data_IF_215002404789
#
_entry.id   IF_215002404789
#
_cell.length_a   1.000
_cell.length_b   1.000
_cell.length_c   1.000
_cell.angle_alpha   90.00
_cell.angle_beta   90.00
_cell.angle_gamma   90.00
#
_symmetry.space_group_name_H-M   'P 1'
#
loop_
_entity.id
_entity.type
_entity.pdbx_description
1 polymer ?
#
# COMPACT_ATOMS: atom_id res chain seq x y z
N UNK A 1 36.92 16.16 14.04
CA UNK A 1 36.33 14.91 14.76
C UNK A 1 34.97 14.64 14.85
N UNK A 2 34.01 14.09 14.01
CA UNK A 2 32.85 13.90 14.59
C UNK A 2 32.98 12.30 14.88
N UNK A 3 33.01 11.93 16.40
CA UNK A 3 32.20 10.78 16.42
C UNK A 3 31.02 10.13 16.21
N UNK A 4 30.72 9.53 15.17
CA UNK A 4 29.49 9.18 15.27
C UNK A 4 29.16 8.36 16.37
N UNK A 5 28.58 8.57 17.26
CA UNK A 5 27.93 7.86 18.38
C UNK A 5 26.62 6.63 17.93
N UNK A 6 26.95 5.41 17.79
CA UNK A 6 26.22 4.58 16.89
C UNK A 6 25.09 4.20 18.09
N UNK A 7 23.88 4.64 17.83
CA UNK A 7 22.79 4.85 18.42
C UNK A 7 22.58 3.18 18.17
N UNK A 8 22.43 2.40 19.02
CA UNK A 8 21.83 0.90 19.32
C UNK A 8 20.60 0.96 19.63
N UNK A 9 19.81 0.83 19.28
CA UNK A 9 18.28 0.53 19.32
C UNK A 9 18.36 -0.95 19.94
N UNK A 10 17.89 -1.21 21.01
CA UNK A 10 17.86 -2.76 21.98
C UNK A 10 16.33 -2.66 21.67
N UNK A 11 15.56 -3.48 20.81
CA UNK A 11 14.15 -3.88 20.96
C UNK A 11 13.61 -5.09 21.45
N UNK A 12 13.30 -5.36 22.80
CA UNK A 12 13.11 -6.19 23.87
C UNK A 12 11.73 -6.47 23.83
N UNK A 13 11.64 -7.89 23.22
CA UNK A 13 10.41 -8.34 23.21
C UNK A 13 10.14 -9.67 24.28
N UNK A 14 8.73 -9.05 24.91
CA UNK A 14 8.49 -9.53 26.52
C UNK A 14 7.36 -10.61 26.16
N UNK A 15 6.49 -10.90 24.97
CA UNK A 15 5.87 -12.11 24.71
C UNK A 15 6.71 -13.55 24.06
N UNK A 16 6.10 -14.44 24.68
CA UNK A 16 6.71 -15.80 24.01
C UNK A 16 6.19 -16.20 22.84
N UNK A 17 4.96 -15.40 22.47
CA UNK A 17 4.73 -15.84 21.15
C UNK A 17 5.27 -15.01 19.79
N UNK A 18 5.74 -14.54 20.34
CA UNK A 18 7.36 -13.71 19.06
C UNK A 18 8.18 -15.10 18.83
N UNK A 19 8.32 -14.97 17.47
CA UNK A 19 9.61 -16.19 17.01
C UNK A 19 10.50 -15.64 17.74
N UNK A 20 11.55 -16.53 18.57
CA UNK A 20 12.30 -16.98 19.09
C UNK A 20 13.90 -16.21 18.23
N UNK A 21 13.43 -16.62 16.82
CA UNK A 21 14.97 -16.45 16.21
C UNK A 21 14.90 -15.11 15.51
N UNK A 22 14.58 -14.04 15.56
CA UNK A 22 14.94 -12.80 15.30
C UNK A 22 16.62 -12.22 15.67
N UNK A 23 17.51 -12.93 14.68
CA UNK A 23 18.43 -13.13 15.25
C UNK A 23 19.13 -12.04 13.99
N UNK A 24 18.85 -11.77 12.95
CA UNK A 24 19.54 -10.81 12.25
C UNK A 24 18.53 -10.16 11.37
N UNK A 25 19.39 -9.04 10.72
CA UNK A 25 18.44 -7.66 10.52
C UNK A 25 17.61 -7.97 9.35
N UNK A 26 17.91 -9.32 8.62
CA UNK A 26 16.61 -9.21 7.62
C UNK A 26 15.66 -9.98 8.05
N UNK A 27 15.98 -11.03 9.25
CA UNK A 27 14.88 -11.00 10.03
C UNK A 27 13.42 -10.14 10.01
N UNK A 28 14.27 -9.14 11.29
CA UNK A 28 13.26 -7.77 11.30
C UNK A 28 12.70 -7.01 10.28
N UNK A 29 13.23 -7.20 8.88
CA UNK A 29 12.61 -6.47 7.89
C UNK A 29 11.39 -7.49 7.17
N UNK A 30 11.30 -8.36 7.39
CA UNK A 30 10.20 -9.39 6.77
C UNK A 30 9.15 -9.14 8.58
N UNK A 31 9.00 -8.86 9.76
CA UNK A 31 8.56 -8.76 10.25
C UNK A 31 7.59 -7.36 11.07
N UNK A 32 8.30 -6.05 10.18
CA UNK A 32 7.99 -4.29 10.46
C UNK A 32 7.89 -4.08 9.37
N UNK A 33 6.44 -3.81 9.20
CA UNK A 33 6.49 -2.89 8.12
C UNK A 33 6.09 -1.28 8.56
N UNK A 34 7.15 -0.07 8.12
CA UNK A 34 6.78 1.61 9.06
C UNK A 34 6.66 1.93 7.36
N UNK A 35 5.42 2.35 8.22
CA UNK A 35 4.88 4.07 7.38
C UNK A 35 5.03 5.11 7.40
N UNK A 36 5.60 6.14 7.19
CA UNK A 36 5.78 7.60 7.76
C UNK A 36 4.52 8.55 7.40
N UNK A 37 4.52 9.75 7.91
CA UNK A 37 3.18 10.73 7.94
C UNK A 37 2.94 11.01 7.09
N UNK A 38 4.31 11.17 5.99
CA UNK A 38 4.78 11.90 4.95
C UNK A 38 3.73 11.48 3.59
N UNK A 39 3.04 12.04 2.92
CA UNK A 39 2.14 12.05 1.92
C UNK A 39 2.10 12.52 0.83
N UNK A 40 2.45 12.06 -0.32
CA UNK A 40 2.58 13.02 -2.03
C UNK A 40 2.10 12.94 -2.33
N UNK A 41 1.83 13.43 -3.94
CA UNK A 41 1.03 13.56 -4.59
C UNK A 41 1.12 12.52 -5.40
N UNK A 42 0.91 11.05 -5.25
CA UNK A 42 0.85 10.07 -6.85
C UNK A 42 0.97 10.50 -8.29
N UNK A 43 2.20 10.06 -8.97
CA UNK A 43 2.39 9.90 -10.39
C UNK A 43 1.89 8.81 -10.83
N UNK A 44 0.92 8.85 -11.55
CA UNK A 44 0.16 7.32 -12.29
C UNK A 44 0.64 7.02 -13.91
N UNK A 45 1.68 8.07 -14.12
CA UNK A 45 1.76 8.04 -15.58
C UNK A 45 3.08 6.72 -15.46
N UNK A 46 2.81 5.59 -16.38
CA UNK A 46 4.07 4.53 -16.44
C UNK A 46 4.75 4.63 -17.85
N UNK A 47 6.24 5.41 -17.54
CA UNK A 47 7.25 5.41 -18.84
C UNK A 47 7.82 4.20 -19.14
N UNK A 48 7.55 3.23 -18.09
CA UNK A 48 8.53 2.07 -18.15
C UNK A 48 7.38 0.92 -17.41
N UNK A 49 7.50 0.06 -17.91
CA UNK A 49 7.10 -1.48 -17.27
C UNK A 49 8.65 -2.20 -16.74
N UNK A 50 8.65 -2.51 -15.23
CA UNK A 50 9.82 -3.05 -14.74
C UNK A 50 8.91 -3.99 -13.65
N UNK A 51 9.79 -5.14 -13.31
CA UNK A 51 9.10 -6.17 -12.63
C UNK A 51 9.37 -4.86 -11.13
N UNK A 52 8.51 -5.29 -10.03
CA UNK A 52 8.97 -4.53 -8.82
C UNK A 52 9.47 -5.56 -7.98
N UNK A 53 10.33 -4.65 -7.38
CA UNK A 53 10.87 -5.67 -6.28
C UNK A 53 10.37 -5.75 -5.11
N UNK A 54 10.59 -6.87 -4.51
CA UNK A 54 10.22 -7.17 -3.28
C UNK A 54 10.61 -6.33 -2.00
N UNK A 55 9.73 -5.76 -2.03
CA UNK A 55 9.85 -4.40 -0.48
C UNK A 55 10.89 -5.34 0.33
N UNK A 56 10.80 -6.34 0.93
CA UNK A 56 11.53 -6.85 1.72
C UNK A 56 13.27 -7.56 1.52
N UNK A 57 13.17 -7.27 0.20
CA UNK A 57 14.96 -7.58 -0.35
C UNK A 57 15.73 -6.24 -0.30
N UNK A 58 14.74 -5.15 0.33
CA UNK A 58 15.42 -3.78 0.56
C UNK A 58 16.36 -3.71 1.40
N UNK A 59 17.51 -3.39 1.15
CA UNK A 59 18.62 -3.03 2.14
C UNK A 59 18.30 -2.30 3.22
N UNK A 60 17.67 -1.23 3.12
CA UNK A 60 17.18 -0.12 3.79
C UNK A 60 16.09 -0.30 4.50
N UNK A 61 16.09 0.08 5.91
CA UNK A 61 15.30 0.42 6.87
C UNK A 61 15.17 2.26 6.95
N UNK A 62 16.51 2.69 6.31
CA UNK A 62 16.28 4.15 5.87
C UNK A 62 15.05 4.63 4.80
N UNK A 63 14.03 3.85 4.56
CA UNK A 63 13.18 4.48 3.74
C UNK A 63 11.97 5.19 4.67
N UNK A 64 12.14 5.28 6.06
CA UNK A 64 11.23 6.11 6.62
C UNK A 64 11.25 7.74 6.51
N UNK A 65 12.18 7.78 5.77
CA UNK A 65 12.60 10.01 5.31
C UNK A 65 12.86 9.48 4.16
N UNK A 66 12.73 9.12 3.43
CA UNK A 66 12.71 9.29 1.86
C UNK A 66 11.16 9.15 1.23
N UNK A 67 11.19 10.30 0.30
CA UNK A 67 9.87 10.55 -0.34
C UNK A 67 8.95 9.58 -0.90
N UNK A 68 8.20 9.41 -0.16
CA UNK A 68 6.57 8.01 -0.25
C UNK A 68 6.13 8.24 -1.29
N UNK A 69 6.70 7.50 -2.43
CA UNK A 69 6.15 7.60 -4.01
C UNK A 69 5.15 5.94 -3.67
N UNK A 70 4.83 5.99 -2.54
CA UNK A 70 4.03 4.43 -2.09
C UNK A 70 2.91 4.41 -2.78
N UNK A 71 2.01 5.15 -2.86
CA UNK A 71 1.22 5.14 -3.78
C UNK A 71 1.36 4.92 -5.46
N UNK A 72 1.97 5.69 -5.62
CA UNK A 72 2.50 5.76 -7.18
C UNK A 72 3.35 3.94 -7.54
N UNK A 73 3.86 3.62 -6.66
CA UNK A 73 4.24 2.24 -6.58
C UNK A 73 3.18 1.34 -6.72
N UNK A 74 2.76 1.22 -5.49
CA UNK A 74 1.26 0.76 -5.50
C UNK A 74 0.43 0.54 -6.67
N UNK A 75 0.19 1.35 -7.00
CA UNK A 75 -0.44 1.75 -8.90
C UNK A 75 0.35 0.36 -9.87
N UNK A 76 1.56 0.75 -9.58
CA UNK A 76 2.79 0.32 -10.72
C UNK A 76 2.47 -1.08 -10.44
N UNK A 77 2.26 -1.74 -9.27
CA UNK A 77 2.29 -3.09 -8.59
C UNK A 77 1.36 -3.66 -8.65
N UNK A 78 0.32 -3.38 -8.53
CA UNK A 78 -1.18 -3.54 -8.94
C UNK A 78 -1.44 -3.58 -10.86
N UNK A 79 -0.84 -3.22 -11.63
CA UNK A 79 -0.44 -3.41 -13.23
C UNK A 79 0.46 -4.50 -13.54
N UNK A 80 1.74 -4.43 -12.58
CA UNK A 80 2.66 -5.24 -12.71
C UNK A 80 1.97 -6.83 -13.17
N UNK A 81 1.34 -6.97 -11.56
CA UNK A 81 0.66 -8.07 -10.94
C UNK A 81 -0.36 -8.89 -11.94
N UNK A 82 -1.56 -7.88 -12.64
CA UNK A 82 -2.08 -8.14 -13.42
C UNK A 82 -1.61 -8.55 -14.95
N UNK A 83 -0.77 -8.18 -15.59
CA UNK A 83 0.19 -8.57 -16.32
C UNK A 83 0.64 -10.36 -16.28
N UNK A 84 1.65 -9.43 -15.10
CA UNK A 84 2.10 -11.04 -14.61
C UNK A 84 1.38 -12.36 -14.39
N UNK A 85 0.11 -12.17 -13.94
CA UNK A 85 -1.18 -12.88 -13.71
C UNK A 85 -1.51 -13.52 -15.00
N UNK A 86 -1.61 -12.52 -16.08
CA UNK A 86 -2.02 -13.32 -17.83
C UNK A 86 -1.16 -14.18 -17.95
N UNK A 87 0.52 -14.51 -17.86
CA UNK A 87 1.39 -15.15 -18.68
C UNK A 87 1.80 -16.39 -17.86
N UNK A 88 1.26 -16.22 -16.03
CA UNK A 88 0.75 -17.52 -15.54
C UNK A 88 0.25 -18.48 -16.04
N UNK A 89 0.81 -19.76 -16.33
CA UNK A 89 -0.12 -20.64 -17.00
C UNK A 89 -1.06 -21.21 -15.60
N UNK A 90 -0.94 -21.02 -14.57
CA UNK A 90 -2.03 -21.62 -13.50
C UNK A 90 -3.11 -20.66 -13.66
N UNK A 91 -3.33 -19.69 -14.47
CA UNK A 91 -4.53 -18.89 -14.64
C UNK A 91 -4.72 -18.72 -16.23
N UNK A 92 -5.04 -20.08 -16.95
CA UNK A 92 -5.24 -20.45 -18.09
C UNK A 92 -6.65 -20.11 -18.12
N UNK A 93 -7.27 -20.56 -17.34
CA UNK A 93 -8.55 -20.89 -17.37
C UNK A 93 -9.42 -19.99 -16.97
N UNK A 94 -8.74 -18.55 -16.47
CA UNK A 94 -9.57 -17.43 -15.82
C UNK A 94 -9.23 -16.29 -17.05
N UNK A 95 -10.27 -15.89 -16.77
CA UNK A 95 -10.41 -14.09 -17.48
C UNK A 95 -9.68 -13.12 -16.83
N UNK A 96 -9.10 -12.15 -17.80
CA UNK A 96 -8.32 -10.71 -17.68
C UNK A 96 -9.41 -10.16 -16.52
N UNK A 97 -11.08 -10.41 -16.91
CA UNK A 97 -11.83 -10.08 -15.96
C UNK A 97 -11.77 -10.31 -14.43
N UNK A 98 -11.76 -11.61 -13.90
CA UNK A 98 -11.40 -12.23 -12.98
C UNK A 98 -9.73 -11.97 -12.49
N UNK A 99 -8.87 -12.11 -13.42
CA UNK A 99 -7.64 -12.10 -12.81
C UNK A 99 -7.49 -10.27 -12.20
N UNK A 100 -8.30 -9.62 -13.02
CA UNK A 100 -8.03 -7.63 -12.44
C UNK A 100 -8.90 -7.79 -11.13
N UNK A 101 -10.37 -8.14 -11.23
CA UNK A 101 -11.10 -8.36 -9.71
C UNK A 101 -10.40 -9.29 -8.74
N UNK A 102 -9.32 -10.40 -8.50
CA UNK A 102 -8.53 -10.77 -7.60
C UNK A 102 -8.04 -9.53 -6.56
N UNK A 103 -7.40 -8.91 -7.72
CA UNK A 103 -5.89 -7.83 -7.28
C UNK A 103 -6.76 -6.70 -6.58
N UNK A 104 -8.06 -5.73 -7.57
CA UNK A 104 -8.44 -4.83 -6.85
C UNK A 104 -10.03 -5.30 -6.15
N UNK A 105 -10.37 -6.02 -5.97
CA UNK A 105 -11.67 -6.73 -5.20
C UNK A 105 -11.48 -6.65 -3.64
N UNK A 106 -10.35 -6.85 -2.93
CA UNK A 106 -9.30 -6.72 -1.84
C UNK A 106 -9.45 -5.20 -2.02
N UNK A 107 -9.18 -4.52 -2.41
CA UNK A 107 -9.32 -2.55 -2.64
C UNK A 107 -10.53 -1.84 -2.29
N UNK A 108 -10.69 -2.78 -3.01
CA UNK A 108 -12.59 -2.02 -3.38
C UNK A 108 -13.28 -2.89 -1.84
N UNK A 109 -13.22 -4.32 -1.33
CA UNK A 109 -14.02 -4.34 -0.19
C UNK A 109 -13.58 -3.33 1.04
N UNK A 110 -12.18 -3.12 1.27
CA UNK A 110 -11.93 -2.40 2.36
C UNK A 110 -12.35 -0.73 2.30
N UNK A 111 -12.41 -0.23 0.87
CA UNK A 111 -12.64 0.77 0.24
C UNK A 111 -14.29 0.92 1.09
N UNK A 112 -14.97 0.55 0.73
CA UNK A 112 -16.17 -0.02 1.33
C UNK A 112 -16.81 -0.27 2.40
N UNK A 113 -15.92 -0.92 3.11
CA UNK A 113 -15.94 -0.78 4.81
C UNK A 113 -15.98 0.48 5.35
N UNK A 114 -15.00 0.93 4.89
CA UNK A 114 -14.54 2.72 5.19
C UNK A 114 -15.08 4.04 4.88
N UNK A 115 -15.84 3.90 3.77
CA UNK A 115 -16.29 4.90 3.03
C UNK A 115 -17.98 4.73 2.54
N UNK A 116 -18.78 5.71 2.99
CA UNK A 116 -19.61 5.57 2.83
C UNK A 116 -20.82 6.17 1.60
N UNK A 117 -19.90 7.12 0.76
CA UNK A 117 -20.41 7.40 -0.44
C UNK A 117 -19.17 7.17 -1.21
N UNK A 118 -18.23 6.27 -0.89
CA UNK A 118 -16.92 6.53 -2.39
C UNK A 118 -16.99 4.83 -2.22
N UNK A 119 -17.07 4.50 -3.42
CA UNK A 119 -16.85 2.95 -4.21
C UNK A 119 -15.79 3.17 -5.22
N UNK A 120 -14.83 2.29 -5.07
CA UNK A 120 -13.40 1.99 -6.11
C UNK A 120 -13.99 1.28 -7.26
N UNK A 121 -14.00 2.13 -8.14
CA UNK A 121 -14.41 1.55 -9.25
C UNK A 121 -13.61 0.70 -10.47
N UNK A 122 -12.27 1.36 -10.68
CA UNK A 122 -11.68 0.77 -12.14
C UNK A 122 -10.23 1.36 -11.67
N UNK A 123 -9.30 0.87 -12.16
CA UNK A 123 -7.82 1.54 -12.64
C UNK A 123 -8.19 1.79 -13.93
N UNK A 124 -7.47 3.20 -14.24
CA UNK A 124 -7.33 3.94 -15.70
C UNK A 124 -6.66 2.60 -16.43
N UNK A 125 -6.47 3.30 -17.59
CA UNK A 125 -5.54 2.97 -18.99
C UNK A 125 -4.11 3.20 -18.06
N UNK A 126 -3.11 2.30 -17.88
CA UNK A 126 -2.13 2.46 -17.59
C UNK A 126 -1.49 3.18 -18.46
N UNK A 127 -1.37 3.00 -19.59
CA UNK A 127 -0.52 3.80 -21.00
C UNK A 127 -1.44 4.95 -21.26
N UNK A 128 -2.39 5.14 -20.47
CA UNK A 128 -3.09 6.64 -21.01
C UNK A 128 -3.38 7.41 -19.57
N UNK A 129 -2.30 7.88 -18.95
CA UNK A 129 -2.17 8.78 -18.00
C UNK A 129 -3.31 7.99 -16.83
N UNK A 130 -3.15 6.40 -16.66
CA UNK A 130 -3.54 6.07 -15.57
C UNK A 130 -3.61 6.75 -14.02
N UNK A 131 -4.62 6.11 -12.97
CA UNK A 131 -5.83 6.61 -12.09
C UNK A 131 -6.33 5.41 -11.23
N UNK A 132 -6.68 6.24 -10.42
CA UNK A 132 -7.80 5.33 -9.61
C UNK A 132 -9.25 6.24 -10.23
N UNK A 133 -10.12 5.42 -10.56
CA UNK A 133 -11.62 5.74 -10.45
C UNK A 133 -12.24 5.45 -9.62
N UNK A 134 -13.58 6.06 -9.19
CA UNK A 134 -14.49 6.24 -7.91
C UNK A 134 -15.63 6.44 -8.42
N UNK A 135 -16.65 5.75 -7.82
CA UNK A 135 -18.06 6.35 -7.55
C UNK A 135 -18.12 7.22 -6.72
N UNK A 136 -18.69 8.43 -6.85
CA UNK A 136 -18.76 8.89 -5.54
C UNK A 136 -20.33 9.46 -5.27
N UNK A 137 -21.50 8.85 -4.52
CA UNK A 137 -22.36 9.06 -4.65
C UNK A 137 -23.35 8.70 -6.16
N UNK A 138 -23.96 9.59 -6.79
CA UNK A 138 -24.60 9.67 -8.07
C UNK A 138 -23.26 9.79 -9.52
N UNK A 139 -21.69 10.15 -8.87
CA UNK A 139 -20.82 10.55 -9.83
C UNK A 139 -20.01 9.25 -10.28
N UNK A 140 -20.00 9.35 -11.62
CA UNK A 140 -19.39 8.09 -11.87
C UNK A 140 -17.77 8.63 -12.30
N UNK A 141 -16.92 7.41 -12.28
CA UNK A 141 -15.38 8.03 -13.07
C UNK A 141 -14.74 9.31 -12.51
N UNK A 142 -14.97 9.24 -11.30
CA UNK A 142 -14.52 10.41 -10.22
C UNK A 142 -12.94 10.20 -9.78
N UNK A 143 -12.67 11.14 -10.51
CA UNK A 143 -11.20 10.76 -10.72
C UNK A 143 -10.08 10.73 -9.06
N UNK A 144 -9.44 10.06 -8.70
CA UNK A 144 -8.50 10.07 -7.18
C UNK A 144 -7.47 11.57 -7.32
N UNK A 145 -7.75 11.98 -8.04
CA UNK A 145 -7.24 14.04 -7.90
C UNK A 145 -8.52 14.59 -7.87
N UNK A 146 -9.51 14.39 -7.65
CA UNK A 146 -10.28 14.70 -6.81
C UNK A 146 -10.98 14.73 -6.05
N UNK A 147 -11.02 13.10 -5.11
CA UNK A 147 -10.57 13.20 -3.76
C UNK A 147 -10.19 14.42 -2.63
N UNK A 148 -10.84 14.29 -1.51
CA UNK A 148 -10.75 15.02 -0.58
C UNK A 148 -9.38 15.11 0.50
N UNK A 149 -8.45 15.69 0.74
CA UNK A 149 -6.98 15.43 0.86
C UNK A 149 -7.60 14.38 2.28
N UNK A 150 -8.66 14.14 3.07
CA UNK A 150 -9.03 13.54 3.76
C UNK A 150 -8.82 11.91 3.09
N UNK A 151 -9.89 11.78 1.88
CA UNK A 151 -10.12 10.63 1.37
C UNK A 151 -8.89 9.80 0.78
N UNK A 152 -8.11 10.91 0.17
CA UNK A 152 -7.01 10.34 -0.34
C UNK A 152 -5.99 9.53 0.83
N UNK A 153 -5.78 10.49 1.95
CA UNK A 153 -4.86 9.87 3.01
C UNK A 153 -5.71 8.80 3.39
N UNK A 154 -6.77 8.19 3.61
CA UNK A 154 -7.73 7.07 4.03
C UNK A 154 -7.01 5.82 2.74
N UNK A 155 -7.19 6.55 1.66
CA UNK A 155 -7.26 5.59 0.23
C UNK A 155 -6.00 5.14 0.16
N UNK A 156 -4.76 5.70 0.39
CA UNK A 156 -3.24 5.70 0.23
C UNK A 156 -3.27 4.58 1.32
N UNK A 157 -3.63 4.79 2.55
CA UNK A 157 -3.32 3.62 3.45
C UNK A 157 -3.78 2.44 3.39
N UNK A 158 -5.23 2.53 2.61
CA UNK A 158 -5.62 0.92 2.97
C UNK A 158 -5.29 0.36 1.73
N UNK A 159 -4.93 1.05 0.51
CA UNK A 159 -4.01 0.63 -0.58
C UNK A 159 -3.02 0.09 -0.37
N UNK A 160 -2.24 0.91 0.94
CA UNK A 160 -0.64 0.29 0.96
C UNK A 160 -0.81 -0.96 2.17
N UNK A 161 -1.44 -0.80 2.81
CA UNK A 161 -1.77 -1.79 3.67
C UNK A 161 -2.20 -3.51 2.78
N UNK A 162 -3.13 -2.91 1.60
CA UNK A 162 -3.65 -4.65 0.89
C UNK A 162 -2.50 -4.92 0.40
N UNK A 163 -1.93 -3.88 -0.40
CA UNK A 163 -0.59 -4.09 -1.64
C UNK A 163 0.29 -4.94 -0.67
N UNK A 164 0.52 -4.36 0.25
CA UNK A 164 1.99 -4.92 1.25
C UNK A 164 1.55 -6.41 2.06
N UNK A 165 0.39 -6.30 2.45
CA UNK A 165 0.17 -7.57 3.32
C UNK A 165 0.70 -8.84 2.38
N UNK A 166 0.79 -8.85 1.31
CA UNK A 166 1.44 -10.16 0.84
C UNK A 166 2.95 -10.27 0.75
N UNK A 167 3.50 -9.66 1.08
CA UNK A 167 5.11 -9.36 1.45
C UNK A 167 5.10 -9.15 2.86
N UNK A 168 4.30 -8.86 3.51
CA UNK A 168 3.99 -9.34 5.39
C UNK A 168 3.40 -9.37 5.85
N UNK A 169 3.13 -11.05 5.51
CA UNK A 169 1.91 -12.00 5.94
C UNK A 169 1.63 -11.66 7.35
N UNK A 170 2.14 -11.45 8.50
CA UNK A 170 2.57 -11.24 9.98
C UNK A 170 3.46 -10.30 10.50
N UNK A 171 3.29 -9.27 10.08
CA UNK A 171 4.11 -8.02 9.87
C UNK A 171 3.56 -7.25 11.05
N UNK A 172 4.25 -6.91 12.14
CA UNK A 172 3.93 -5.27 12.87
C UNK A 172 3.69 -4.55 11.75
N UNK A 173 2.62 -3.46 11.66
CA UNK A 173 2.31 -2.16 11.45
C UNK A 173 2.64 -1.15 12.26
N UNK A 174 3.63 0.06 11.74
CA UNK A 174 4.08 0.91 12.40
C UNK A 174 3.58 2.16 11.48
N UNK A 175 2.38 2.78 11.79
CA UNK A 175 2.35 3.84 10.83
C UNK A 175 1.94 5.23 11.50
N UNK A 176 3.00 6.26 11.35
CA UNK A 176 2.98 7.65 11.84
C UNK A 176 2.10 8.35 11.08
N UNK A 177 1.11 8.99 12.08
CA UNK A 177 0.11 10.00 12.05
C UNK A 177 -0.52 9.03 11.19
N UNK A 178 -1.32 7.93 11.00
CA UNK A 178 -2.55 7.34 10.60
C UNK A 178 -3.86 8.18 10.23
N UNK A 179 -4.09 9.15 11.02
CA UNK A 179 -5.42 10.27 11.20
C UNK A 179 -5.06 11.28 10.19
N UNK A 180 -3.74 11.66 9.92
CA UNK A 180 -3.56 12.65 9.27
C UNK A 180 -4.29 12.92 8.03
N UNK A 181 -4.79 14.49 8.03
CA UNK A 181 -5.80 14.74 7.29
C UNK A 181 -7.16 13.96 6.76
N UNK A 182 -7.65 13.37 7.82
CA UNK A 182 -8.59 12.87 8.21
C UNK A 182 -9.70 13.45 8.95
N UNK A 183 -10.95 13.37 8.75
CA UNK A 183 -11.94 13.75 9.81
C UNK A 183 -12.10 12.53 10.53
N UNK A 184 -12.76 12.86 11.77
CA UNK A 184 -12.70 11.96 13.00
C UNK A 184 -13.67 10.89 12.46
N UNK A 185 -14.41 11.07 11.81
CA UNK A 185 -15.55 9.79 11.60
C UNK A 185 -14.70 8.93 11.06
N UNK A 186 -13.57 9.42 9.85
CA UNK A 186 -13.44 8.43 9.23
C UNK A 186 -12.01 8.14 9.76
N UNK A 187 -10.93 8.26 10.43
CA UNK A 187 -10.59 8.03 11.24
C UNK A 187 -10.97 6.67 12.41
N UNK A 188 -12.00 6.85 12.85
CA UNK A 188 -12.12 5.42 13.51
C UNK A 188 -13.09 4.61 12.73
N UNK A 189 -13.36 5.14 11.32
CA UNK A 189 -13.11 3.76 10.19
C UNK A 189 -12.32 3.33 10.04
N UNK A 190 -11.18 3.58 9.18
CA UNK A 190 -9.70 3.47 8.80
C UNK A 190 -8.97 2.81 10.23
N UNK A 191 -9.36 3.13 11.24
CA UNK A 191 -8.16 2.11 12.29
C UNK A 191 -9.33 0.92 12.96
N UNK A 192 -10.26 0.80 12.30
CA UNK A 192 -10.99 -0.92 12.68
C UNK A 192 -10.80 -1.79 11.42
N UNK A 193 -10.31 -0.81 10.53
CA UNK A 193 -10.09 -2.33 9.13
C UNK A 193 -8.78 -2.75 8.98
#
# INVERSE_FOLDING_TARGET
WYERASKIVSIDFHDASLPKDIGSSNDIKGHFYFRSAYRNEPEFQIDSMRRQHDPTESIRLESLIQNDQTVSTNYQRLIANTISGVYDNGNDAKTVAALREELIGKVRTAIERVFEDLEFSSLGDPLQNGNFYFTKGTTRDFSYRNLSAGEKSAFDLILDMVVQSKYYPDAIYCIDEPETHMHTKLQGRVLRE
#
